data_IF_362415217759
#
_entry.id   IF_362415217759
#
_cell.length_a   1.000
_cell.length_b   1.000
_cell.length_c   1.000
_cell.angle_alpha   90.00
_cell.angle_beta   90.00
_cell.angle_gamma   90.00
#
_symmetry.space_group_name_H-M   'P 1'
#
loop_
_entity.id
_entity.type
_entity.pdbx_description
1 polymer ?
#
# COMPACT_ATOMS: atom_id res chain seq x y z
N UNK A 1 51.13 -26.38 6.33
CA UNK A 1 49.87 -25.30 5.96
C UNK A 1 49.83 -25.61 4.90
N UNK A 2 51.29 -25.26 3.46
CA UNK A 2 51.11 -25.49 2.65
C UNK A 2 49.68 -26.18 1.27
N UNK A 3 49.74 -27.48 1.27
CA UNK A 3 48.54 -28.25 1.47
C UNK A 3 47.43 -27.79 1.39
N UNK A 4 47.34 -27.53 2.46
CA UNK A 4 45.77 -26.83 2.96
C UNK A 4 45.43 -25.82 2.27
N UNK A 5 46.34 -24.68 2.20
CA UNK A 5 45.84 -23.77 1.44
C UNK A 5 45.88 -23.83 -0.29
N UNK A 6 46.35 -24.73 -0.73
CA UNK A 6 46.52 -25.37 -2.39
C UNK A 6 44.55 -25.75 -2.07
N UNK A 7 44.41 -26.47 -1.00
CA UNK A 7 42.73 -27.28 -1.22
C UNK A 7 42.12 -26.04 -0.99
N UNK A 8 41.99 -25.01 -0.35
CA UNK A 8 41.41 -23.78 -0.51
C UNK A 8 41.36 -23.19 -1.90
N UNK A 9 42.42 -22.80 -2.04
CA UNK A 9 42.35 -21.99 -3.72
C UNK A 9 41.82 -22.96 -5.14
N UNK A 10 41.89 -24.17 -4.92
CA UNK A 10 40.98 -24.86 -5.68
C UNK A 10 39.43 -24.95 -5.21
N UNK A 11 39.05 -25.11 -4.06
CA UNK A 11 37.68 -25.00 -3.78
C UNK A 11 37.29 -23.48 -4.40
N UNK A 12 38.10 -22.44 -4.08
CA UNK A 12 37.44 -20.88 -5.02
C UNK A 12 37.71 -21.08 -5.92
N UNK A 13 38.31 -22.09 -6.58
CA UNK A 13 38.53 -21.70 -8.37
C UNK A 13 36.97 -22.55 -9.33
N UNK A 14 36.30 -23.57 -8.47
CA UNK A 14 34.82 -24.34 -8.54
C UNK A 14 33.79 -23.48 -8.31
N UNK A 15 33.93 -22.54 -8.01
CA UNK A 15 32.86 -21.50 -7.58
C UNK A 15 32.30 -20.84 -8.81
N UNK A 16 32.90 -20.62 -10.09
CA UNK A 16 32.69 -19.43 -11.12
C UNK A 16 32.47 -20.10 -12.29
N UNK A 17 31.98 -21.13 -12.26
CA UNK A 17 31.03 -21.73 -13.65
C UNK A 17 29.79 -22.49 -12.74
N UNK A 18 29.05 -21.55 -12.86
CA UNK A 18 27.19 -21.76 -12.49
C UNK A 18 26.78 -20.88 -13.18
N UNK A 19 26.31 -21.10 -14.77
CA UNK A 19 25.48 -20.53 -15.63
C UNK A 19 24.36 -19.94 -14.70
N UNK A 20 24.73 -18.44 -14.57
CA UNK A 20 22.74 -17.78 -13.82
C UNK A 20 22.13 -17.98 -15.22
N UNK A 21 20.99 -19.15 -14.87
CA UNK A 21 19.85 -18.85 -16.17
C UNK A 21 19.02 -17.87 -15.92
N UNK A 22 19.42 -16.73 -16.48
CA UNK A 22 18.07 -15.05 -16.09
C UNK A 22 16.99 -15.65 -17.00
N UNK A 23 15.96 -15.37 -16.48
CA UNK A 23 14.49 -15.59 -16.16
C UNK A 23 14.19 -14.74 -17.76
N UNK A 24 14.69 -15.08 -18.78
CA UNK A 24 14.04 -14.71 -20.53
C UNK A 24 12.88 -14.00 -20.39
N UNK A 25 12.04 -13.05 -20.01
CA UNK A 25 10.63 -12.73 -20.35
C UNK A 25 10.66 -12.40 -21.81
N UNK A 26 9.94 -13.53 -22.58
CA UNK A 26 9.74 -12.90 -24.17
C UNK A 26 8.67 -11.80 -24.06
N UNK A 27 9.16 -10.31 -24.44
CA UNK A 27 7.98 -10.09 -25.12
C UNK A 27 7.64 -10.28 -26.11
N UNK A 28 6.60 -10.82 -26.54
CA UNK A 28 5.51 -10.87 -27.62
C UNK A 28 5.65 -9.23 -27.79
N UNK A 29 5.46 -8.41 -29.17
CA UNK A 29 5.13 -7.62 -29.81
C UNK A 29 4.04 -7.80 -29.70
N UNK A 30 3.21 -6.56 -29.77
CA UNK A 30 2.09 -6.14 -29.79
C UNK A 30 1.58 -5.78 -31.45
N UNK A 31 0.86 -6.24 -32.15
CA UNK A 31 0.87 -5.89 -33.33
C UNK A 31 -0.49 -4.97 -33.07
N UNK A 32 -0.84 -3.65 -33.80
CA UNK A 32 -1.64 -2.69 -33.51
C UNK A 32 -3.02 -3.13 -34.68
N UNK A 33 -3.81 -2.86 -33.90
CA UNK A 33 -5.16 -3.41 -34.25
C UNK A 33 -5.54 -2.44 -35.62
N UNK A 34 -6.22 -3.26 -36.75
CA UNK A 34 -6.48 -2.60 -37.99
C UNK A 34 -7.83 -2.33 -37.69
N UNK A 35 -8.66 -1.24 -37.35
CA UNK A 35 -9.82 -0.56 -37.49
C UNK A 35 -10.94 -2.43 -38.23
N UNK A 36 -12.10 -2.06 -37.24
CA UNK A 36 -13.41 -2.61 -37.38
C UNK A 36 -14.60 -1.99 -37.21
N UNK A 37 -15.54 -1.71 -38.21
CA UNK A 37 -16.34 -0.62 -37.96
C UNK A 37 -17.63 -1.25 -36.96
N UNK A 38 -18.53 0.14 -36.84
CA UNK A 38 -19.38 0.54 -36.03
C UNK A 38 -20.90 -0.03 -36.55
N UNK A 39 -21.60 -1.31 -36.09
CA UNK A 39 -22.47 -1.70 -35.92
C UNK A 39 -23.43 -1.35 -34.59
N UNK A 40 -24.40 -1.09 -34.91
CA UNK A 40 -25.36 -0.57 -33.89
C UNK A 40 -26.53 -1.37 -33.54
N UNK A 41 -26.86 -2.20 -32.57
CA UNK A 41 -28.28 -2.63 -32.18
C UNK A 41 -27.49 -4.33 -31.38
N UNK A 42 -28.03 -4.22 -30.05
CA UNK A 42 -29.20 -3.95 -29.43
C UNK A 42 -29.02 -4.10 -28.03
N UNK A 43 -29.80 -3.17 -27.09
CA UNK A 43 -30.45 -3.89 -25.46
C UNK A 43 -29.46 -5.15 -25.27
N UNK A 44 -28.95 -4.52 -24.49
CA UNK A 44 -28.59 -5.34 -22.90
C UNK A 44 -28.57 -4.42 -21.98
N UNK A 45 -29.57 -3.82 -21.40
CA UNK A 45 -29.30 -2.93 -19.97
C UNK A 45 -28.54 -3.91 -18.76
N UNK A 46 -27.66 -3.46 -18.65
CA UNK A 46 -26.48 -4.44 -18.22
C UNK A 46 -26.65 -3.23 -16.80
N UNK A 47 -27.98 -3.69 -15.63
CA UNK A 47 -28.17 -3.46 -14.93
C UNK A 47 -27.27 -4.42 -13.88
N UNK A 48 -26.03 -4.31 -13.88
CA UNK A 48 -25.11 -4.75 -13.31
C UNK A 48 -25.19 -4.71 -11.88
N UNK A 49 -25.98 -5.85 -10.85
CA UNK A 49 -26.83 -5.44 -9.61
C UNK A 49 -25.46 -4.87 -8.99
N UNK A 50 -25.72 -3.86 -8.64
CA UNK A 50 -24.68 -2.44 -7.48
C UNK A 50 -24.30 -3.42 -6.33
N UNK A 51 -23.41 -4.12 -6.24
CA UNK A 51 -23.25 -5.13 -4.96
C UNK A 51 -22.94 -4.44 -3.65
N UNK A 52 -23.61 -4.64 -2.96
CA UNK A 52 -24.20 -3.61 -1.76
C UNK A 52 -23.02 -4.09 -0.47
N UNK A 53 -22.65 -2.99 0.26
CA UNK A 53 -21.87 -3.23 1.13
C UNK A 53 -21.86 -4.68 2.52
N UNK A 54 -22.93 -4.55 2.23
CA UNK A 54 -23.67 -6.10 3.23
C UNK A 54 -23.31 -6.87 2.24
N UNK A 55 -23.13 -7.19 1.24
CA UNK A 55 -23.18 -8.24 0.33
C UNK A 55 -21.79 -8.73 0.58
N UNK A 56 -20.70 -8.01 0.43
CA UNK A 56 -19.27 -7.85 1.02
C UNK A 56 -18.52 -8.40 1.93
N UNK A 57 -19.35 -8.33 2.47
CA UNK A 57 -18.84 -8.35 4.22
C UNK A 57 -20.05 -8.96 5.35
N UNK A 58 -21.06 -9.60 4.33
CA UNK A 58 -22.07 -11.02 4.88
C UNK A 58 -20.93 -12.03 5.27
N UNK A 59 -20.03 -12.46 4.92
CA UNK A 59 -19.16 -13.67 5.05
C UNK A 59 -18.11 -13.26 6.06
N UNK A 60 -18.31 -11.95 7.01
CA UNK A 60 -16.63 -11.38 7.30
C UNK A 60 -17.14 -10.87 8.88
N UNK A 61 -16.56 -11.30 9.75
CA UNK A 61 -16.52 -10.96 10.93
C UNK A 61 -16.50 -9.49 11.28
N UNK A 62 -16.78 -8.55 11.70
CA UNK A 62 -16.69 -7.27 12.09
C UNK A 62 -15.99 -6.55 13.12
N UNK A 63 -15.40 -6.24 13.38
CA UNK A 63 -14.24 -4.98 14.41
C UNK A 63 -14.76 -4.22 14.31
N UNK A 64 -15.15 -3.41 15.05
CA UNK A 64 -15.43 -2.03 15.62
C UNK A 64 -14.29 -1.57 16.43
N UNK A 65 -14.14 -0.28 16.11
CA UNK A 65 -12.87 0.65 16.53
C UNK A 65 -12.62 1.65 15.93
N UNK A 66 -11.34 2.22 15.88
CA UNK A 66 -10.74 3.42 15.60
C UNK A 66 -11.42 3.26 13.59
N UNK A 67 -10.70 2.31 13.19
CA UNK A 67 -11.28 1.95 11.85
C UNK A 67 -12.00 0.69 12.16
N UNK A 68 -13.01 0.75 11.29
CA UNK A 68 -13.67 -0.25 11.24
C UNK A 68 -12.76 -1.47 10.32
N UNK A 69 -13.34 -2.95 10.66
CA UNK A 69 -12.36 -4.03 9.87
C UNK A 69 -13.11 -4.86 9.60
N UNK A 70 -13.17 -5.78 8.37
CA UNK A 70 -13.81 -6.72 8.62
C UNK A 70 -13.13 -7.72 7.56
N UNK A 71 -12.63 -8.87 8.63
CA UNK A 71 -12.30 -10.11 8.29
C UNK A 71 -13.23 -11.36 7.74
N UNK A 72 -12.76 -11.50 6.84
CA UNK A 72 -13.49 -13.19 6.13
C UNK A 72 -13.24 -14.31 6.81
N UNK A 73 -14.11 -14.81 7.17
CA UNK A 73 -13.87 -16.24 8.53
C UNK A 73 -13.48 -17.51 7.85
N UNK A 74 -13.45 -17.17 6.06
CA UNK A 74 -13.19 -18.47 5.53
C UNK A 74 -11.46 -18.02 4.80
N UNK A 75 -11.18 -17.04 4.41
CA UNK A 75 -9.98 -16.80 3.79
C UNK A 75 -8.97 -16.20 4.82
N UNK A 76 -9.80 -15.82 5.90
CA UNK A 76 -8.87 -14.53 6.75
C UNK A 76 -8.41 -13.03 6.06
N UNK A 77 -9.17 -12.87 4.45
CA UNK A 77 -8.78 -11.66 4.36
C UNK A 77 -9.56 -10.55 4.87
N UNK A 78 -8.62 -9.43 5.73
CA UNK A 78 -9.18 -8.26 6.24
C UNK A 78 -9.43 -7.09 5.09
N UNK A 79 -10.48 -6.44 5.26
CA UNK A 79 -11.03 -5.19 4.80
C UNK A 79 -10.87 -4.13 5.43
N UNK A 80 -10.55 -2.91 5.49
CA UNK A 80 -10.30 -1.72 6.13
C UNK A 80 -11.81 -1.16 5.64
N UNK A 81 -12.90 -0.76 6.51
CA UNK A 81 -13.69 0.21 6.01
C UNK A 81 -13.43 2.00 6.46
N UNK A 82 -13.63 2.84 5.65
CA UNK A 82 -13.48 4.05 5.73
C UNK A 82 -14.34 5.34 5.41
N UNK A 83 -14.52 6.05 6.20
CA UNK A 83 -15.50 6.84 6.30
C UNK A 83 -15.01 7.83 5.64
N UNK A 84 -16.39 8.69 5.27
CA UNK A 84 -16.02 10.09 4.24
C UNK A 84 -15.11 10.70 4.84
N UNK A 85 -15.75 11.03 6.36
CA UNK A 85 -14.88 11.79 7.24
C UNK A 85 -13.68 11.50 7.62
N UNK A 86 -13.48 10.30 7.02
CA UNK A 86 -11.63 9.82 7.89
C UNK A 86 -10.86 10.32 6.45
N UNK A 87 -11.31 10.77 5.61
CA UNK A 87 -10.54 11.59 4.22
C UNK A 87 -9.63 12.23 4.20
N UNK A 88 -7.97 12.64 3.92
CA UNK A 88 -7.70 14.02 4.44
C UNK A 88 -7.55 14.39 5.92
N UNK A 89 -7.80 13.92 6.97
CA UNK A 89 -7.90 14.39 8.46
C UNK A 89 -6.21 13.54 8.14
N UNK A 90 -5.76 13.99 9.70
CA UNK A 90 -4.59 13.49 10.25
C UNK A 90 -4.93 12.68 11.24
N UNK A 91 -4.44 11.44 11.11
CA UNK A 91 -4.16 10.61 12.38
C UNK A 91 -2.69 10.43 12.75
N UNK A 92 -2.54 10.16 13.81
CA UNK A 92 -1.19 9.51 14.83
C UNK A 92 -1.15 8.00 14.82
N UNK A 93 0.01 7.69 14.07
CA UNK A 93 0.46 6.87 14.03
C UNK A 93 1.67 6.67 15.34
N UNK A 94 1.75 5.47 16.13
CA UNK A 94 2.38 4.98 17.08
C UNK A 94 2.47 3.76 17.25
N UNK A 95 3.64 3.25 17.61
CA UNK A 95 4.02 2.16 17.78
C UNK A 95 5.36 1.66 18.43
N UNK A 96 4.79 0.44 19.59
CA UNK A 96 5.44 0.39 20.22
C UNK A 96 5.85 -1.17 20.55
N UNK A 97 7.31 -1.27 21.74
CA UNK A 97 7.57 -2.63 21.94
C UNK A 97 7.10 -3.47 22.95
N UNK A 98 6.51 -4.75 22.60
CA UNK A 98 5.41 -5.37 23.48
C UNK A 98 6.57 -6.48 24.32
N UNK A 99 7.89 -6.26 24.46
CA UNK A 99 8.66 -7.01 25.14
C UNK A 99 9.05 -8.16 24.16
N UNK A 100 10.62 -8.09 24.29
CA UNK A 100 11.65 -8.84 23.76
C UNK A 100 12.99 -8.86 24.59
N UNK A 101 14.17 -9.47 23.54
CA UNK A 101 15.53 -8.94 24.40
C UNK A 101 15.91 -8.00 24.55
N UNK A 102 16.15 -7.50 26.23
CA UNK A 102 16.69 -5.90 26.55
C UNK A 102 17.88 -5.72 25.36
N UNK A 103 18.52 -6.20 24.99
CA UNK A 103 20.10 -6.12 23.64
C UNK A 103 19.81 -5.65 22.82
N UNK A 104 18.10 -5.86 22.21
CA UNK A 104 17.78 -5.31 21.02
C UNK A 104 17.01 -4.08 21.61
N UNK A 105 17.09 -3.53 22.35
CA UNK A 105 16.00 -2.49 23.00
C UNK A 105 14.50 -2.89 23.19
N UNK A 106 14.03 -3.95 23.42
CA UNK A 106 12.71 -4.88 23.31
C UNK A 106 12.02 -4.49 24.69
N UNK A 107 12.62 -3.81 24.96
CA UNK A 107 11.77 -3.26 26.71
C UNK A 107 10.04 -3.15 26.29
N UNK A 108 9.61 -3.57 27.56
CA UNK A 108 7.85 -3.29 27.32
C UNK A 108 7.64 -2.12 27.62
N UNK A 109 6.33 -1.05 26.24
CA UNK A 109 6.07 -0.44 26.18
C UNK A 109 6.88 0.97 25.55
N UNK A 110 8.10 -0.05 25.02
CA UNK A 110 8.95 1.60 24.54
C UNK A 110 8.73 1.95 23.10
N UNK A 111 8.78 3.33 22.81
CA UNK A 111 7.94 3.97 21.89
C UNK A 111 9.00 3.73 20.43
N UNK A 112 8.64 3.29 19.57
CA UNK A 112 9.20 2.79 18.44
C UNK A 112 9.41 4.06 17.34
N UNK A 113 8.17 4.32 16.86
CA UNK A 113 7.61 5.14 16.02
C UNK A 113 6.48 5.79 16.47
N UNK A 114 7.03 7.27 15.74
CA UNK A 114 5.63 8.41 15.81
C UNK A 114 5.35 9.02 15.01
N UNK A 115 4.26 8.90 14.26
CA UNK A 115 4.23 10.12 12.37
C UNK A 115 2.87 10.30 12.62
N UNK A 116 2.79 11.31 12.30
CA UNK A 116 1.12 11.84 11.19
C UNK A 116 1.09 11.18 10.11
N UNK A 117 -0.01 10.82 9.69
CA UNK A 117 -0.39 10.23 8.48
C UNK A 117 -2.04 10.42 7.81
N UNK A 118 -2.32 10.89 6.50
CA UNK A 118 -3.70 10.84 5.69
C UNK A 118 -3.96 9.79 5.27
N UNK A 119 -5.08 9.61 4.69
CA UNK A 119 -5.71 9.13 3.77
C UNK A 119 -6.57 9.70 2.86
N UNK A 120 -6.02 9.64 1.33
CA UNK A 120 -6.36 10.33 0.36
C UNK A 120 -6.87 9.45 -0.93
N UNK A 121 -7.59 10.00 -1.35
CA UNK A 121 -7.95 9.34 -3.23
C UNK A 121 -7.26 10.07 -4.27
N UNK A 122 -6.68 9.28 -4.57
CA UNK A 122 -5.76 9.86 -5.85
C UNK A 122 -6.23 8.53 -7.00
N UNK A 123 -7.36 9.02 -7.91
CA UNK A 123 -7.83 8.84 -8.78
C UNK A 123 -8.58 7.52 -8.50
N UNK A 124 -8.36 5.91 -8.62
CA UNK A 124 -8.95 4.90 -8.64
C UNK A 124 -8.28 4.18 -7.35
N UNK A 125 -7.16 5.03 -7.03
CA UNK A 125 -6.33 4.21 -5.69
C UNK A 125 -6.70 5.04 -4.25
N UNK A 126 -6.64 4.49 -3.20
CA UNK A 126 -6.62 4.61 -2.27
C UNK A 126 -4.95 4.81 -1.45
N UNK A 127 -4.29 6.28 -0.96
CA UNK A 127 -3.11 6.59 -0.69
C UNK A 127 -2.99 6.94 0.62
N UNK A 128 -2.71 5.90 1.41
CA UNK A 128 -2.01 6.15 2.76
C UNK A 128 -0.42 6.95 2.81
N UNK A 129 -0.54 8.65 2.99
CA UNK A 129 0.38 9.36 3.29
C UNK A 129 0.99 10.01 4.74
N UNK A 130 2.20 9.60 4.63
CA UNK A 130 2.63 9.98 5.52
C UNK A 130 3.13 11.87 5.96
N UNK A 131 2.80 12.62 6.55
CA UNK A 131 1.77 14.33 6.74
C UNK A 131 4.13 14.25 7.54
N UNK A 132 4.10 15.43 6.68
CA UNK A 132 5.70 16.23 7.18
C UNK A 132 5.23 17.19 8.55
N UNK A 133 5.44 16.49 9.67
CA UNK A 133 5.23 17.62 10.98
C UNK A 133 6.36 18.71 11.22
N UNK A 134 6.98 18.12 10.30
CA UNK A 134 8.47 19.44 10.48
C UNK A 134 8.88 20.84 9.87
N UNK A 135 7.63 21.11 9.31
CA UNK A 135 7.12 21.86 9.06
C UNK A 135 6.11 22.73 9.40
N UNK A 136 6.50 24.02 9.89
CA UNK A 136 5.33 25.28 10.15
C UNK A 136 5.30 26.64 10.07
N UNK A 137 4.30 26.80 9.47
CA UNK A 137 4.19 28.29 8.76
C UNK A 137 3.21 29.08 9.38
N UNK A 138 3.70 30.05 9.82
CA UNK A 138 2.62 31.05 10.69
C UNK A 138 1.41 32.00 10.04
N UNK A 139 0.56 30.67 10.13
CA UNK A 139 -0.78 31.83 9.53
C UNK A 139 -0.46 33.50 9.20
N UNK A 140 -0.36 33.99 10.21
CA UNK A 140 0.19 35.67 9.91
C UNK A 140 1.29 35.92 9.15
N UNK A 141 1.76 35.57 8.98
CA UNK A 141 3.09 35.95 8.05
C UNK A 141 2.48 35.58 6.74
N UNK A 142 3.39 36.90 5.52
CA UNK A 142 3.12 36.91 4.17
C UNK A 142 3.74 35.12 3.70
N UNK A 143 4.75 34.16 4.80
CA UNK A 143 5.15 33.47 4.28
C UNK A 143 4.02 32.15 4.05
N UNK A 144 2.92 32.24 4.57
CA UNK A 144 2.58 30.93 4.91
C UNK A 144 1.48 31.26 3.40
N UNK A 145 1.59 31.91 2.76
CA UNK A 145 1.01 31.93 1.37
C UNK A 145 1.79 30.58 0.32
N UNK A 146 3.28 30.44 0.73
CA UNK A 146 3.75 29.69 -0.07
C UNK A 146 4.10 28.55 1.20
N UNK A 147 2.78 28.25 2.05
CA UNK A 147 2.95 26.89 2.49
C UNK A 147 2.61 25.75 1.80
N UNK A 148 3.44 24.53 2.18
CA UNK A 148 3.46 23.51 1.48
C UNK A 148 4.19 23.31 -0.03
N UNK A 149 4.75 24.07 -0.57
CA UNK A 149 4.91 24.27 -2.01
C UNK A 149 5.35 23.19 -2.37
N UNK A 150 7.17 23.81 -1.38
CA UNK A 150 8.45 22.16 -1.45
C UNK A 150 7.94 21.38 -0.93
N UNK A 151 7.23 20.69 0.17
CA UNK A 151 6.62 19.95 1.03
C UNK A 151 6.87 18.91 0.21
N UNK A 152 7.31 17.34 -0.13
CA UNK A 152 6.92 16.56 -0.09
C UNK A 152 6.24 15.69 0.67
N UNK A 153 5.25 15.04 0.38
CA UNK A 153 4.79 14.06 1.43
C UNK A 153 4.55 12.38 0.76
N UNK A 154 5.61 11.48 2.15
CA UNK A 154 5.45 10.56 1.50
C UNK A 154 4.36 9.14 1.70
N UNK A 155 4.04 8.80 0.25
CA UNK A 155 3.03 7.47 0.27
C UNK A 155 3.43 6.27 0.52
N UNK A 156 3.21 5.90 1.77
CA UNK A 156 3.60 4.48 2.17
C UNK A 156 2.71 2.96 2.10
N UNK A 157 1.64 3.29 1.15
CA UNK A 157 1.02 2.81 1.21
C UNK A 157 0.04 2.88 -0.16
N UNK A 158 -0.40 1.89 -1.21
CA UNK A 158 -1.28 2.70 -2.33
C UNK A 158 -1.90 1.14 -2.89
N UNK A 159 -3.25 1.42 -2.63
CA UNK A 159 -4.16 0.04 -3.46
C UNK A 159 -5.22 0.73 -4.13
N UNK A 160 -5.27 0.04 -5.20
CA UNK A 160 -6.53 0.21 -6.02
C UNK A 160 -8.09 -0.03 -5.64
N UNK A 161 -8.69 0.83 -5.41
CA UNK A 161 -10.10 0.46 -4.56
C UNK A 161 -10.81 -0.77 -5.10
N UNK A 162 -11.03 -1.36 -4.19
CA UNK A 162 -11.87 -2.34 -4.58
C UNK A 162 -13.37 -2.38 -4.87
N UNK A 163 -13.90 -1.35 -4.35
CA UNK A 163 -15.17 -0.89 -5.08
C UNK A 163 -14.83 0.77 -5.45
N UNK A 164 -15.39 1.60 -6.43
CA UNK A 164 -15.69 2.67 -6.59
C UNK A 164 -16.18 3.59 -5.10
N UNK A 165 -15.79 4.42 -4.71
CA UNK A 165 -16.28 4.98 -3.71
C UNK A 165 -17.53 5.83 -4.12
N UNK A 166 -18.66 5.20 -4.10
CA UNK A 166 -20.07 5.95 -4.35
C UNK A 166 -20.54 6.72 -3.15
N UNK A 167 -20.14 7.98 -3.41
CA UNK A 167 -20.79 9.13 -2.01
C UNK A 167 -22.61 8.97 -2.51
N UNK A 168 -23.12 8.43 -2.08
CA UNK A 168 -24.60 8.83 -1.81
C UNK A 168 -24.68 10.04 -1.21
N UNK A 169 -25.17 11.06 -2.50
CA UNK A 169 -25.42 12.23 -1.70
C UNK A 169 -26.43 12.44 -0.98
#
# INVERSE_FOLDING_TARGET
MKKQLYLLLIFSMLCSVVPFKGFAQAKKKASVEKTAEIKKDSTAKDTAKKVTLTDQVKSCKKTEGFFTLYQDTATGRIKLYIRKNQFNEEFLYQSFSMGGPAELFLNQNMIRETWLFKIRKNFERLEFVRSNASFYYDPKSPLSKAANVDVSEAIFFSEKLQRKIHWEY
#
